data_IF_825755477224
#
_entry.id   IF_825755477224
#
_cell.length_a   1.000
_cell.length_b   1.000
_cell.length_c   1.000
_cell.angle_alpha   90.00
_cell.angle_beta   90.00
_cell.angle_gamma   90.00
#
_symmetry.space_group_name_H-M   'P 1'
#
loop_
_entity.id
_entity.type
_entity.pdbx_description
1 polymer ?
#
# COMPACT_ATOMS: atom_id res chain seq x y z
N UNK A 1 4.87 -31.44 29.11
CA UNK A 1 4.87 -29.80 28.36
C UNK A 1 5.32 -29.31 28.11
N UNK A 2 6.27 -28.58 26.85
CA UNK A 2 6.82 -27.87 26.73
C UNK A 2 5.91 -26.57 25.75
N UNK A 3 5.97 -25.27 26.56
CA UNK A 3 5.82 -24.57 26.10
C UNK A 3 6.10 -23.87 24.50
N UNK A 4 5.12 -23.75 23.39
CA UNK A 4 5.35 -23.83 21.88
C UNK A 4 6.71 -23.06 21.23
N UNK A 5 6.65 -21.53 22.51
CA UNK A 5 7.62 -20.37 22.33
C UNK A 5 8.98 -20.32 22.78
N UNK A 6 9.33 -21.47 23.96
CA UNK A 6 10.52 -21.72 24.23
C UNK A 6 10.78 -20.38 24.55
N UNK A 7 10.26 -19.51 25.42
CA UNK A 7 11.08 -18.45 25.65
C UNK A 7 11.29 -17.60 24.55
N UNK A 8 11.32 -17.85 23.40
CA UNK A 8 12.13 -16.81 22.34
C UNK A 8 10.75 -15.10 22.02
N UNK A 9 11.66 -14.50 22.24
CA UNK A 9 10.68 -13.00 21.87
C UNK A 9 9.81 -12.93 20.57
N UNK A 10 9.07 -12.55 20.18
CA UNK A 10 8.36 -12.64 18.64
C UNK A 10 9.51 -12.70 17.31
N UNK A 11 10.37 -11.52 17.69
CA UNK A 11 11.41 -10.83 16.93
C UNK A 11 12.15 -12.27 16.21
N UNK A 12 12.93 -12.99 17.66
CA UNK A 12 13.73 -13.86 17.60
C UNK A 12 12.62 -15.37 16.54
N UNK A 13 11.57 -15.35 16.92
CA UNK A 13 10.50 -16.67 16.27
C UNK A 13 10.58 -16.09 14.85
N UNK A 14 10.46 -14.54 14.22
CA UNK A 14 9.86 -13.98 13.37
C UNK A 14 11.80 -14.58 12.47
N UNK A 15 12.97 -13.99 12.98
CA UNK A 15 14.06 -13.91 12.20
C UNK A 15 14.69 -15.67 12.32
N UNK A 16 14.58 -16.67 13.17
CA UNK A 16 14.35 -17.87 13.06
C UNK A 16 13.50 -18.23 11.63
N UNK A 17 11.99 -18.31 11.72
CA UNK A 17 11.50 -18.20 10.35
C UNK A 17 12.14 -17.50 9.08
N UNK A 18 12.49 -15.99 9.22
CA UNK A 18 13.30 -16.24 8.20
C UNK A 18 14.72 -16.48 7.79
N UNK A 19 15.27 -17.08 8.55
CA UNK A 19 16.50 -17.73 8.37
C UNK A 19 16.00 -19.11 7.48
N UNK A 20 14.88 -19.63 8.12
CA UNK A 20 15.02 -21.22 7.67
C UNK A 20 14.24 -21.45 6.16
N UNK A 21 13.44 -19.94 5.67
CA UNK A 21 12.37 -19.40 4.35
C UNK A 21 13.26 -18.64 3.55
N UNK A 22 14.53 -18.50 3.45
CA UNK A 22 14.80 -17.28 2.79
C UNK A 22 14.84 -17.50 1.29
N UNK A 23 14.79 -18.93 0.32
CA UNK A 23 14.60 -19.81 -0.24
C UNK A 23 13.06 -19.20 -1.46
N UNK A 24 12.21 -18.81 -0.30
CA UNK A 24 10.85 -18.64 -0.69
C UNK A 24 9.99 -17.73 -0.60
N UNK A 25 9.46 -16.89 -1.81
CA UNK A 25 9.22 -15.26 -1.66
C UNK A 25 7.74 -15.39 -0.78
N UNK A 26 6.81 -15.74 -0.70
CA UNK A 26 5.42 -16.04 0.04
C UNK A 26 6.06 -15.71 1.45
N UNK A 27 7.03 -16.48 1.67
CA UNK A 27 7.58 -16.69 3.13
C UNK A 27 8.15 -15.44 3.48
N UNK A 28 9.28 -14.89 2.77
CA UNK A 28 9.63 -13.58 3.13
C UNK A 28 8.39 -12.38 3.32
N UNK A 29 7.29 -12.57 2.25
CA UNK A 29 6.69 -11.73 2.56
C UNK A 29 5.55 -12.05 4.16
N UNK A 30 5.36 -12.81 4.29
CA UNK A 30 5.17 -13.13 5.84
C UNK A 30 5.73 -12.76 6.85
N UNK A 31 7.20 -12.57 6.85
CA UNK A 31 7.92 -12.58 7.69
C UNK A 31 8.55 -11.13 7.66
N UNK A 32 8.38 -10.23 6.23
CA UNK A 32 8.38 -9.13 6.37
C UNK A 32 7.29 -8.43 7.81
N UNK A 33 6.05 -8.69 6.78
CA UNK A 33 4.57 -8.15 7.70
C UNK A 33 4.80 -8.30 9.07
N UNK A 34 5.18 -9.67 9.43
CA UNK A 34 5.74 -9.83 10.92
C UNK A 34 6.65 -8.53 11.53
N UNK A 35 8.10 -8.49 10.86
CA UNK A 35 8.64 -7.61 11.36
C UNK A 35 8.24 -6.12 11.10
N UNK A 36 7.26 -5.43 10.46
CA UNK A 36 6.49 -4.19 10.77
C UNK A 36 5.67 -4.00 11.47
N UNK A 37 5.34 -5.18 11.78
CA UNK A 37 4.35 -5.01 12.72
C UNK A 37 4.54 -5.19 14.49
N UNK A 38 5.85 -5.74 14.28
CA UNK A 38 6.31 -5.81 15.92
C UNK A 38 7.26 -4.19 16.21
N UNK A 39 8.30 -3.89 14.70
CA UNK A 39 8.75 -2.69 15.05
C UNK A 39 8.63 -1.92 13.72
N UNK A 40 7.62 -0.90 13.81
CA UNK A 40 7.37 0.16 12.52
C UNK A 40 8.54 0.74 11.87
N UNK A 41 9.64 1.29 12.68
CA UNK A 41 11.03 1.68 12.31
C UNK A 41 11.73 0.73 11.46
N UNK A 42 11.16 -0.48 11.30
CA UNK A 42 11.90 -1.53 10.26
C UNK A 42 11.26 -1.44 8.99
N UNK A 43 10.34 -0.56 8.65
CA UNK A 43 9.74 -0.31 7.79
C UNK A 43 10.67 -0.68 6.38
N UNK A 44 11.76 0.12 5.93
CA UNK A 44 12.55 -0.45 4.85
C UNK A 44 13.33 -1.50 4.62
N UNK A 45 13.66 -2.14 5.66
CA UNK A 45 14.20 -3.22 5.77
C UNK A 45 12.93 -4.20 5.41
N UNK A 46 11.81 -4.73 5.67
CA UNK A 46 10.68 -5.07 5.94
C UNK A 46 10.11 -5.08 4.04
N UNK A 47 10.37 -3.73 3.36
CA UNK A 47 9.92 -3.87 1.80
C UNK A 47 11.31 -4.58 1.49
N UNK A 48 12.64 -4.28 1.73
CA UNK A 48 13.31 -4.44 1.27
C UNK A 48 13.48 -6.42 1.06
N UNK A 49 13.42 -7.06 2.37
CA UNK A 49 13.13 -8.14 2.38
C UNK A 49 11.70 -8.85 1.61
N UNK A 50 10.37 -7.79 1.64
CA UNK A 50 9.56 -8.60 0.78
C UNK A 50 9.87 -8.21 -1.06
N UNK A 51 10.35 -7.11 -1.29
CA UNK A 51 10.49 -7.14 -3.04
C UNK A 51 11.64 -7.74 -3.63
N UNK A 52 12.49 -8.64 -2.69
CA UNK A 52 13.48 -9.25 -3.13
C UNK A 52 13.13 -10.40 -4.30
N UNK A 53 13.78 -10.27 -5.60
CA UNK A 53 13.20 -11.27 -6.12
C UNK A 53 15.15 -11.32 -6.93
N UNK A 54 15.54 -12.15 -6.19
CA UNK A 54 16.96 -13.32 -6.88
C UNK A 54 16.73 -13.82 -7.56
N UNK A 55 17.83 -14.15 -7.92
CA UNK A 55 17.20 -15.86 -8.79
C UNK A 55 18.02 -16.60 -8.58
N UNK A 56 17.11 -17.73 -8.31
CA UNK A 56 17.14 -18.76 -7.15
C UNK A 56 15.98 -19.12 -6.03
N UNK A 57 15.55 -17.66 -6.20
CA UNK A 57 14.35 -17.78 -4.87
C UNK A 57 13.13 -18.56 -5.61
N UNK A 58 12.56 -19.32 -4.64
CA UNK A 58 11.55 -20.55 -4.87
C UNK A 58 9.94 -19.21 -4.90
N UNK A 59 8.82 -19.46 -5.57
CA UNK A 59 7.85 -19.07 -5.15
C UNK A 59 7.83 -17.76 -6.15
N UNK A 60 8.59 -17.35 -7.10
CA UNK A 60 8.89 -16.51 -8.30
C UNK A 60 7.60 -16.46 -9.38
N UNK A 61 6.15 -16.52 -8.79
CA UNK A 61 5.21 -16.54 -9.66
C UNK A 61 4.70 -14.84 -10.11
N UNK A 62 3.91 -14.94 -11.07
CA UNK A 62 3.32 -13.18 -11.40
C UNK A 62 2.18 -13.67 -10.60
N UNK A 63 1.41 -14.45 -9.92
CA UNK A 63 0.36 -14.43 -8.91
C UNK A 63 1.48 -13.94 -7.38
N UNK A 64 2.42 -14.50 -7.21
CA UNK A 64 2.79 -14.10 -5.81
C UNK A 64 3.28 -12.51 -5.97
N UNK A 65 4.32 -12.45 -6.97
CA UNK A 65 4.57 -10.81 -7.14
C UNK A 65 3.29 -9.71 -7.27
N UNK A 66 2.22 -9.99 -7.74
CA UNK A 66 0.72 -9.50 -7.63
C UNK A 66 0.53 -9.14 -5.98
N UNK A 67 0.67 -10.11 -4.99
CA UNK A 67 -0.09 -10.38 -4.03
C UNK A 67 0.93 -9.19 -3.03
N UNK A 68 2.60 -9.32 -3.10
CA UNK A 68 3.51 -8.38 -2.84
C UNK A 68 3.16 -7.30 -3.12
N UNK A 69 2.53 -6.67 -3.93
CA UNK A 69 2.02 -5.39 -4.56
C UNK A 69 0.47 -5.25 -3.53
N UNK A 70 -0.38 -6.15 -3.92
CA UNK A 70 -1.84 -5.60 -2.84
C UNK A 70 -0.63 -5.59 -1.23
N UNK A 71 -0.22 -6.24 -0.50
CA UNK A 71 0.35 -6.03 0.52
C UNK A 71 0.76 -4.80 0.97
N UNK A 72 1.57 -4.03 0.06
CA UNK A 72 2.12 -2.59 0.06
C UNK A 72 0.78 -2.08 -0.26
N UNK A 73 0.19 -1.76 -0.74
CA UNK A 73 -0.88 -1.33 -1.11
C UNK A 73 -2.22 -0.83 0.22
N UNK A 74 -2.30 -2.01 0.98
CA UNK A 74 -2.97 -2.51 1.58
C UNK A 74 -2.69 -2.38 3.35
N UNK A 75 -1.20 -1.58 3.13
CA UNK A 75 -0.56 -0.75 4.14
C UNK A 75 0.07 -1.64 5.27
N UNK A 76 0.08 -2.76 4.53
CA UNK A 76 1.02 -3.62 5.59
C UNK A 76 2.04 -3.32 5.88
N UNK A 77 3.08 -2.50 5.18
CA UNK A 77 4.42 -1.64 4.94
C UNK A 77 4.51 -0.04 5.41
N UNK A 78 2.79 0.23 5.88
CA UNK A 78 2.88 1.51 5.43
C UNK A 78 2.55 2.56 3.73
N UNK A 79 2.52 3.90 4.40
CA UNK A 79 3.04 4.40 2.99
C UNK A 79 4.47 4.05 2.09
N UNK A 80 4.47 3.30 1.21
CA UNK A 80 5.69 2.91 -0.17
C UNK A 80 5.40 2.71 -1.61
N UNK A 81 4.35 4.14 -1.67
CA UNK A 81 4.24 4.17 -3.45
C UNK A 81 5.10 4.28 -4.43
N UNK A 82 5.97 4.42 -3.80
CA UNK A 82 7.63 4.57 -4.29
C UNK A 82 8.27 3.18 -4.85
N UNK A 83 8.42 2.42 -3.68
CA UNK A 83 8.82 1.31 -3.91
C UNK A 83 7.96 0.22 -4.68
N UNK A 84 6.43 0.29 -4.70
CA UNK A 84 5.46 -0.07 -5.19
C UNK A 84 6.19 -0.45 -6.33
N UNK A 85 6.22 1.26 -7.19
CA UNK A 85 6.03 0.93 -8.92
C UNK A 85 7.51 0.70 -9.24
N UNK A 86 8.40 1.03 -8.30
CA UNK A 86 9.72 0.46 -8.88
C UNK A 86 9.82 -1.07 -8.65
N UNK A 87 9.17 -1.84 -7.38
CA UNK A 87 9.11 -3.29 -8.03
C UNK A 87 8.24 -3.56 -9.07
N UNK A 88 7.19 -3.17 -8.97
CA UNK A 88 6.28 -3.71 -10.17
C UNK A 88 7.25 -3.04 -11.40
N UNK A 89 8.20 -2.39 -11.35
CA UNK A 89 9.00 -2.53 -12.84
C UNK A 89 9.96 -3.50 -13.12
N UNK A 90 10.48 -4.38 -11.99
CA UNK A 90 11.21 -5.28 -12.08
C UNK A 90 10.03 -6.63 -12.08
N UNK A 91 9.18 -7.09 -11.46
CA UNK A 91 8.04 -7.66 -11.81
C UNK A 91 7.86 -7.24 -13.67
N UNK A 92 7.62 -6.49 -13.63
CA UNK A 92 7.61 -6.22 -15.96
C UNK A 92 8.36 -6.73 -15.74
N UNK A 93 9.89 -6.44 -15.93
CA UNK A 93 10.84 -7.12 -16.67
C UNK A 93 10.95 -8.62 -16.24
N UNK A 94 10.78 -9.20 -15.52
CA UNK A 94 10.63 -10.67 -15.48
C UNK A 94 9.38 -11.42 -16.32
N UNK A 95 7.93 -10.69 -15.79
CA UNK A 95 7.09 -11.17 -16.56
C UNK A 95 5.96 -10.60 -18.05
N UNK A 96 6.96 -10.01 -18.87
CA UNK A 96 6.55 -8.77 -19.90
C UNK A 96 5.03 -9.29 -20.38
N UNK A 97 4.82 -10.26 -20.10
CA UNK A 97 3.15 -10.85 -20.18
C UNK A 97 2.15 -10.63 -19.48
N UNK A 98 2.77 -10.12 -17.90
CA UNK A 98 1.60 -9.73 -17.12
C UNK A 98 0.90 -8.51 -16.57
N UNK A 99 -0.34 -8.28 -17.46
CA UNK A 99 -1.25 -7.34 -17.49
C UNK A 99 -0.81 -6.56 -16.49
N UNK A 100 -1.04 -6.99 -15.20
CA UNK A 100 -0.98 -6.31 -13.68
C UNK A 100 0.13 -5.42 -13.48
N UNK A 101 1.29 -5.72 -14.11
CA UNK A 101 2.75 -4.76 -14.14
C UNK A 101 2.87 -4.04 -15.48
N UNK A 102 1.74 -4.35 -16.62
CA UNK A 102 2.15 -2.71 -17.56
C UNK A 102 1.85 -1.63 -16.84
N UNK A 103 3.15 -0.62 -17.08
CA UNK A 103 3.11 0.66 -16.33
C UNK A 103 1.85 1.51 -17.16
N UNK A 104 1.30 2.23 -16.51
CA UNK A 104 0.41 3.31 -16.61
C UNK A 104 0.17 3.68 -17.91
N UNK A 105 -0.75 3.46 -19.20
CA UNK A 105 0.07 4.09 -20.15
C UNK A 105 0.54 2.86 -21.60
N UNK A 106 0.84 1.96 -21.09
CA UNK A 106 1.14 1.02 -22.01
C UNK A 106 0.70 -0.04 -22.53
N UNK A 107 -1.12 -0.19 -21.74
CA UNK A 107 -1.66 -0.83 -22.66
C UNK A 107 -2.48 0.30 -23.51
N UNK A 108 -2.03 0.17 -24.88
CA UNK A 108 -2.20 0.78 -25.86
C UNK A 108 -4.10 0.84 -26.06
N UNK A 109 -4.25 1.78 -26.82
CA UNK A 109 -5.69 1.98 -27.44
C UNK A 109 -6.44 0.96 -27.95
N UNK A 110 -7.15 -0.33 -27.42
CA UNK A 110 -7.65 -0.80 -26.92
C UNK A 110 -9.42 -0.84 -27.11
N UNK A 111 -10.53 -0.41 -28.07
CA UNK A 111 -11.16 0.07 -28.34
C UNK A 111 -12.20 0.50 -26.96
N UNK A 112 -12.09 1.97 -26.88
CA UNK A 112 -13.59 2.37 -26.11
C UNK A 112 -14.89 2.19 -26.99
N UNK A 113 -15.53 0.50 -26.57
CA UNK A 113 -16.98 0.59 -27.17
C UNK A 113 -17.59 0.16 -26.24
N UNK A 114 -18.98 -0.16 -26.48
CA UNK A 114 -19.95 -0.85 -25.55
C UNK A 114 -19.33 -1.43 -23.96
N UNK A 115 -19.82 -0.31 -23.57
CA UNK A 115 -21.05 -0.37 -22.37
C UNK A 115 -21.18 0.92 -21.88
N UNK A 116 -21.89 1.99 -23.10
CA UNK A 116 -22.46 2.92 -22.89
C UNK A 116 -23.31 3.14 -23.80
N UNK A 117 -24.69 2.24 -23.22
CA UNK A 117 -25.93 2.82 -24.09
C UNK A 117 -27.33 2.40 -23.06
N UNK A 118 -27.28 4.08 -22.78
CA UNK A 118 -28.67 4.79 -22.12
C UNK A 118 -29.90 4.12 -22.65
N UNK A 119 -30.84 3.21 -21.50
CA UNK A 119 -31.78 2.87 -22.34
C UNK A 119 -33.44 3.61 -22.51
N UNK A 120 -34.21 3.29 -22.49
CA UNK A 120 -35.68 3.76 -22.71
C UNK A 120 -36.50 2.19 -22.16
N UNK A 121 -37.48 2.04 -21.45
CA UNK A 121 -39.53 1.55 -22.36
C UNK A 121 -39.57 0.78 -23.06
N UNK A 122 -41.02 -0.05 -22.75
CA UNK A 122 -42.03 0.24 -21.68
C UNK A 122 -42.77 -1.16 -21.62
N UNK A 123 -43.16 -1.19 -20.41
CA UNK A 123 -44.12 -2.26 -20.22
C UNK A 123 -44.73 -2.08 -18.73
N UNK A 124 -46.32 -1.66 -18.69
CA UNK A 124 -47.02 -1.54 -17.29
C UNK A 124 -47.54 -2.83 -16.95
N UNK A 125 -47.49 -2.72 -15.20
CA UNK A 125 -48.61 -3.26 -14.83
C UNK A 125 -48.68 -2.49 -13.35
N UNK A 126 -49.72 -1.97 -13.14
CA UNK A 126 -50.25 -1.28 -11.51
C UNK A 126 -50.50 -2.60 -10.28
N UNK A 127 -50.57 -2.13 -9.45
CA UNK A 127 -50.83 -0.69 -8.55
C UNK A 127 -50.79 -1.38 -6.98
N UNK A 128 -50.68 -0.36 -5.71
CA UNK A 128 -51.34 0.02 -4.81
C UNK A 128 -49.95 -0.33 -3.64
N UNK A 129 -50.68 0.33 -2.28
CA UNK A 129 -49.98 0.47 -1.24
C UNK A 129 -49.88 1.58 -1.04
N UNK A 130 -49.79 2.91 -0.24
CA UNK A 130 -49.33 3.66 -0.10
C UNK A 130 -49.61 3.64 1.78
N UNK A 131 -48.08 4.30 2.38
CA UNK A 131 -48.62 4.86 3.69
C UNK A 131 -47.07 5.96 3.42
N UNK A 132 -47.44 7.72 4.13
CA UNK A 132 -46.81 8.31 4.25
C UNK A 132 -46.25 9.16 5.77
N UNK A 133 -45.55 10.30 5.81
CA UNK A 133 -45.33 10.88 7.07
C UNK A 133 -43.75 10.47 7.55
N UNK A 134 -43.43 11.17 8.69
CA UNK A 134 -43.39 12.99 8.41
C UNK A 134 -41.78 13.27 8.74
N UNK A 135 -41.43 14.58 7.91
CA UNK A 135 -40.45 15.17 7.73
C UNK A 135 -40.53 16.98 9.26
N UNK A 136 -39.99 16.94 9.77
CA UNK A 136 -39.96 17.93 10.98
C UNK A 136 -38.14 18.47 11.10
N UNK A 137 -38.32 19.60 10.87
CA UNK A 137 -37.24 20.89 11.56
C UNK A 137 -35.69 21.39 11.41
N UNK A 138 -34.68 21.92 10.87
CA UNK A 138 -34.02 22.34 11.01
C UNK A 138 -34.15 23.30 11.52
N UNK A 139 -32.73 23.71 12.67
CA UNK A 139 -32.32 24.98 11.78
C UNK A 139 -31.25 25.41 11.51
N UNK A 140 -30.47 26.70 11.06
CA UNK A 140 -28.52 27.12 10.58
C UNK A 140 -28.36 28.18 11.51
N UNK A 141 -27.34 28.14 11.85
CA UNK A 141 -26.70 29.30 12.68
C UNK A 141 -25.39 28.83 12.74
N UNK A 142 -24.11 29.61 13.24
CA UNK A 142 -23.59 30.89 12.34
C UNK A 142 -22.27 31.08 13.05
N UNK A 143 -21.37 31.66 12.68
CA UNK A 143 -20.02 32.85 12.76
C UNK A 143 -19.68 32.17 14.07
N UNK A 144 -17.84 32.25 14.61
CA UNK A 144 -17.14 33.22 14.20
C UNK A 144 -15.82 33.27 14.37
N UNK A 145 -14.42 33.36 13.66
CA UNK A 145 -14.17 33.97 12.67
C UNK A 145 -12.88 34.28 12.45
N UNK A 146 -11.82 34.18 13.21
CA UNK A 146 -10.56 33.77 13.21
C UNK A 146 -9.84 33.50 14.47
N UNK A 147 -8.09 33.56 14.48
CA UNK A 147 -6.55 34.20 14.53
C UNK A 147 -5.82 33.12 14.26
N UNK A 148 -5.16 33.14 13.74
CA UNK A 148 -3.42 33.82 13.11
C UNK A 148 -1.96 33.62 14.44
N UNK A 149 -1.14 32.88 13.75
CA UNK A 149 0.28 32.69 13.84
C UNK A 149 1.24 31.44 13.86
N UNK A 150 2.33 31.57 13.20
CA UNK A 150 3.24 32.18 12.49
C UNK A 150 4.41 30.89 11.87
N UNK A 151 4.68 32.01 10.93
CA UNK A 151 6.32 30.69 10.52
C UNK A 151 7.42 31.09 10.76
N UNK A 152 8.20 30.89 11.65
CA UNK A 152 9.44 31.62 11.78
C UNK A 152 10.31 30.65 10.83
N UNK A 153 11.40 31.13 10.44
CA UNK A 153 12.54 31.00 9.44
C UNK A 153 13.80 31.76 9.40
N UNK A 154 14.87 30.87 9.45
CA UNK A 154 15.79 31.44 8.90
C UNK A 154 16.86 31.88 9.27
N UNK A 155 18.44 32.02 9.65
CA UNK A 155 19.66 32.80 9.55
C UNK A 155 20.20 32.64 10.75
N UNK A 156 21.65 33.65 11.41
CA UNK A 156 22.21 33.44 10.24
C UNK A 156 22.92 32.56 9.78
N UNK A 157 24.21 33.28 8.87
CA UNK A 157 25.96 32.22 8.70
C UNK A 157 26.46 33.51 9.04
N UNK A 158 28.16 33.02 9.87
CA UNK A 158 28.57 33.72 9.53
C UNK A 158 30.23 32.61 9.10
N UNK A 159 31.09 33.29 8.70
CA UNK A 159 32.27 33.00 8.03
C UNK A 159 33.45 33.38 8.26
N UNK A 160 34.86 33.09 7.91
CA UNK A 160 35.79 33.40 8.71
C UNK A 160 36.03 33.11 10.51
N UNK A 161 36.99 32.63 10.42
CA UNK A 161 38.77 33.03 10.24
C UNK A 161 39.61 31.72 10.09
N UNK A 162 40.77 31.86 8.94
CA UNK A 162 41.69 31.40 8.91
C UNK A 162 43.27 32.20 9.71
N UNK A 163 43.38 31.03 11.09
CA UNK A 163 44.98 31.65 11.55
C UNK A 163 45.21 30.58 12.13
N UNK A 164 46.57 30.02 12.30
CA UNK A 164 47.62 29.09 13.02
C UNK A 164 46.83 27.78 13.75
N UNK A 165 47.56 27.12 14.06
CA UNK A 165 48.92 26.65 13.94
C UNK A 165 49.37 25.04 14.01
#
# INVERSE_FOLDING_TARGET
>A
MEPIIRERTPEQINNDYLENHRHNLPSLLQAARVMYKLDRSTQKEAIKIATNLTDGLDGITWQNCAEVIAAMRDGDFGQCENEIESYRAKCYKRFPRAVAFFPKGKLGKATTAAYATTGNKDSEIEETGSEELSNISSPVTKKVDAEEEFQEKAGPKEIDDYFFN
#
